data_IF_002719778113
#
_entry.id   IF_002719778113
#
_cell.length_a   1.000
_cell.length_b   1.000
_cell.length_c   1.000
_cell.angle_alpha   90.00
_cell.angle_beta   90.00
_cell.angle_gamma   90.00
#
_symmetry.space_group_name_H-M   'P 1'
#
loop_
_entity.id
_entity.type
_entity.pdbx_description
1 polymer ?
#
# COMPACT_ATOMS: atom_id res chain seq x y z
N UNK A 1 -24.01 45.74 -53.53
CA UNK A 1 -22.77 45.63 -52.25
C UNK A 1 -23.40 44.91 -50.85
N UNK A 2 -24.71 44.97 -50.34
CA UNK A 2 -25.02 44.56 -49.19
C UNK A 2 -24.89 43.58 -49.28
N UNK A 3 -24.85 42.45 -50.34
CA UNK A 3 -24.92 40.89 -50.16
C UNK A 3 -23.61 40.06 -49.71
N UNK A 4 -22.01 41.03 -50.55
CA UNK A 4 -21.14 41.27 -49.58
C UNK A 4 -20.69 41.45 -48.51
N UNK A 5 -20.93 42.18 -48.13
CA UNK A 5 -21.34 42.69 -46.80
C UNK A 5 -21.80 41.46 -45.23
N UNK A 6 -22.79 41.23 -45.63
CA UNK A 6 -23.36 39.75 -44.80
C UNK A 6 -22.58 38.68 -44.89
N UNK A 7 -21.74 38.50 -46.22
CA UNK A 7 -21.42 37.10 -45.85
C UNK A 7 -20.31 37.42 -45.33
N UNK A 8 -19.11 38.46 -45.44
CA UNK A 8 -18.05 38.90 -44.34
C UNK A 8 -18.62 38.74 -42.98
N UNK A 9 -19.87 39.09 -42.70
CA UNK A 9 -20.29 39.37 -41.02
C UNK A 9 -20.91 37.73 -40.81
N UNK A 10 -20.88 36.87 -41.50
CA UNK A 10 -21.07 35.66 -41.05
C UNK A 10 -19.87 34.40 -41.18
N UNK A 11 -19.03 34.78 -41.94
CA UNK A 11 -17.55 34.25 -41.47
C UNK A 11 -16.93 34.87 -39.89
N UNK A 12 -16.84 35.68 -39.76
CA UNK A 12 -16.37 36.52 -38.28
C UNK A 12 -17.09 35.56 -37.61
N UNK A 13 -18.45 34.98 -37.30
CA UNK A 13 -18.59 34.64 -36.37
C UNK A 13 -18.60 33.45 -36.27
N UNK A 14 -17.95 32.46 -37.15
CA UNK A 14 -17.44 30.89 -36.95
C UNK A 14 -16.35 30.99 -36.56
N UNK A 15 -15.52 32.02 -35.99
CA UNK A 15 -14.07 32.26 -35.69
C UNK A 15 -13.66 31.99 -34.37
N UNK A 16 -14.94 32.39 -33.43
CA UNK A 16 -15.10 32.65 -32.06
C UNK A 16 -15.21 31.48 -30.92
N UNK A 17 -15.08 29.87 -31.44
CA UNK A 17 -15.96 29.22 -30.75
C UNK A 17 -14.80 27.71 -31.12
N UNK A 18 -13.73 28.05 -31.08
CA UNK A 18 -12.10 26.68 -30.85
C UNK A 18 -11.63 27.52 -29.45
N UNK A 19 -12.60 27.65 -28.64
CA UNK A 19 -10.99 27.82 -27.61
C UNK A 19 -11.50 25.82 -26.36
N UNK A 20 -10.20 25.48 -27.08
CA UNK A 20 -9.85 24.21 -26.55
C UNK A 20 -9.67 24.71 -25.27
N UNK A 21 -10.08 24.10 -24.48
CA UNK A 21 -9.98 23.90 -23.04
C UNK A 21 -9.07 23.47 -22.55
N UNK A 22 -7.94 23.89 -22.52
CA UNK A 22 -6.35 23.51 -22.31
C UNK A 22 -6.33 22.14 -20.91
N UNK A 23 -6.25 20.98 -21.73
CA UNK A 23 -6.16 20.13 -20.51
C UNK A 23 -5.26 19.80 -19.24
N UNK A 24 -5.53 20.43 -17.87
CA UNK A 24 -4.34 20.41 -17.23
C UNK A 24 -4.40 18.85 -16.62
N UNK A 25 -2.96 17.95 -17.12
CA UNK A 25 -2.59 17.10 -16.44
C UNK A 25 -1.81 17.51 -15.45
N UNK A 26 -1.76 16.77 -14.70
CA UNK A 26 -0.91 16.53 -13.32
C UNK A 26 -0.64 15.44 -13.17
N UNK A 27 0.38 15.47 -11.85
CA UNK A 27 0.93 13.61 -11.66
C UNK A 27 1.17 13.72 -9.98
N UNK A 28 1.07 12.34 -9.29
CA UNK A 28 1.09 12.41 -7.50
C UNK A 28 1.98 11.05 -6.97
N UNK A 29 3.01 11.32 -6.23
CA UNK A 29 3.71 10.59 -6.01
C UNK A 29 2.87 9.61 -4.62
N UNK A 30 1.96 8.26 -4.63
CA UNK A 30 1.18 7.43 -4.17
C UNK A 30 2.11 7.19 -3.25
N UNK A 31 3.54 6.97 -3.48
CA UNK A 31 4.51 5.46 -2.00
C UNK A 31 5.06 7.16 -1.02
N UNK A 32 5.24 8.55 -1.98
CA UNK A 32 6.07 9.39 -1.01
C UNK A 32 4.49 9.70 0.06
N UNK A 33 3.49 9.95 -0.19
CA UNK A 33 2.00 9.86 0.80
C UNK A 33 2.07 8.75 1.48
N UNK A 34 2.28 7.88 1.11
CA UNK A 34 2.29 6.32 2.18
C UNK A 34 2.89 6.64 3.27
N UNK A 35 4.07 7.06 2.83
CA UNK A 35 5.66 6.98 3.56
C UNK A 35 5.68 8.26 4.09
N UNK A 36 5.20 9.35 3.94
CA UNK A 36 5.14 10.53 4.38
C UNK A 36 3.99 11.24 5.64
N UNK A 37 3.24 10.91 5.14
CA UNK A 37 1.44 11.16 5.81
C UNK A 37 1.35 10.62 7.40
N UNK A 38 0.66 11.59 7.82
CA UNK A 38 0.88 10.84 9.39
C UNK A 38 -0.51 9.37 9.27
N UNK A 39 -1.20 9.24 8.23
CA UNK A 39 -1.97 7.89 8.20
C UNK A 39 -1.07 6.74 7.59
N UNK A 40 -0.12 7.30 6.61
CA UNK A 40 0.86 6.23 6.31
C UNK A 40 1.84 6.05 7.40
N UNK A 41 2.63 7.51 7.97
CA UNK A 41 3.41 6.88 8.95
C UNK A 41 2.42 5.75 10.56
N UNK A 42 1.20 6.25 10.71
CA UNK A 42 0.22 5.25 11.49
C UNK A 42 0.34 3.77 10.85
N UNK A 43 -0.32 3.64 9.99
CA UNK A 43 0.05 1.75 8.66
C UNK A 43 1.30 1.30 8.98
N UNK A 44 2.72 2.30 8.58
CA UNK A 44 4.03 1.67 9.16
C UNK A 44 3.79 1.44 10.12
N UNK A 45 3.44 1.70 11.79
CA UNK A 45 3.74 1.91 13.04
C UNK A 45 3.20 0.49 13.21
N UNK A 46 1.68 -0.03 12.80
CA UNK A 46 0.81 -0.55 13.27
C UNK A 46 1.39 -2.30 12.31
N UNK A 47 1.55 -2.35 11.18
CA UNK A 47 2.66 -3.25 10.71
C UNK A 47 4.10 -3.38 11.38
N UNK A 48 4.62 -2.94 11.86
CA UNK A 48 5.99 -2.99 12.95
C UNK A 48 5.44 -3.94 13.90
N UNK A 49 4.25 -3.20 14.80
CA UNK A 49 4.24 -3.92 15.58
C UNK A 49 3.66 -5.47 15.60
N UNK A 50 3.12 -5.16 14.62
CA UNK A 50 2.29 -6.69 14.06
C UNK A 50 3.48 -7.73 13.78
N UNK A 51 4.90 -7.71 12.80
CA UNK A 51 5.53 -8.12 12.83
C UNK A 51 6.71 -8.22 14.52
N UNK A 52 7.16 -7.55 15.13
CA UNK A 52 7.83 -7.82 16.34
C UNK A 52 7.38 -8.95 17.12
N UNK A 53 5.71 -8.84 17.39
CA UNK A 53 4.76 -9.51 18.27
C UNK A 53 5.04 -10.59 17.59
N UNK A 54 4.86 -11.26 16.36
CA UNK A 54 5.31 -12.14 15.41
C UNK A 54 6.78 -13.06 15.71
N UNK A 55 7.96 -11.69 15.75
CA UNK A 55 9.14 -12.16 15.72
C UNK A 55 9.13 -13.45 16.97
N UNK A 56 8.66 -12.51 17.83
CA UNK A 56 8.88 -12.46 19.41
C UNK A 56 8.34 -13.68 19.81
N UNK A 57 7.10 -14.40 19.36
CA UNK A 57 6.22 -15.23 19.23
C UNK A 57 7.68 -16.69 18.68
N UNK A 58 7.92 -16.17 17.69
CA UNK A 58 8.17 -17.31 17.08
C UNK A 58 9.66 -17.87 17.46
N UNK A 59 10.40 -16.36 18.21
CA UNK A 59 11.72 -16.41 18.70
C UNK A 59 11.31 -17.57 20.05
N UNK A 60 10.48 -17.43 20.70
CA UNK A 60 10.24 -18.22 21.80
C UNK A 60 9.08 -19.78 21.41
N UNK A 61 9.04 -19.83 20.56
CA UNK A 61 8.45 -20.83 19.66
C UNK A 61 9.96 -21.92 19.30
N UNK A 62 10.64 -21.53 18.52
CA UNK A 62 12.17 -21.97 18.09
C UNK A 62 12.63 -22.67 19.42
N UNK A 63 12.79 -21.58 20.52
CA UNK A 63 13.85 -21.93 21.49
C UNK A 63 13.06 -23.51 22.39
N UNK A 64 11.25 -23.77 22.51
CA UNK A 64 10.56 -24.48 22.65
C UNK A 64 10.94 -25.90 21.92
N UNK A 65 11.02 -25.71 20.69
CA UNK A 65 10.94 -27.32 19.78
C UNK A 65 12.65 -27.29 19.96
N UNK A 66 13.97 -26.53 19.78
CA UNK A 66 15.26 -26.65 20.61
C UNK A 66 15.13 -27.49 21.41
N UNK A 67 14.36 -27.17 22.54
CA UNK A 67 14.49 -27.83 23.89
C UNK A 67 13.78 -29.26 23.98
N UNK A 68 12.95 -29.53 23.10
CA UNK A 68 11.90 -30.71 22.88
C UNK A 68 12.81 -31.72 22.12
N UNK A 69 13.76 -31.10 20.90
CA UNK A 69 14.86 -32.07 20.70
C UNK A 69 16.25 -32.27 21.25
N UNK A 70 15.96 -31.13 21.88
CA UNK A 70 17.18 -31.80 22.91
C UNK A 70 16.72 -33.17 24.14
N UNK A 71 15.53 -32.83 24.75
CA UNK A 71 15.23 -33.78 25.46
C UNK A 71 15.03 -34.85 24.80
N UNK A 72 14.19 -35.53 23.80
CA UNK A 72 14.24 -36.59 22.84
C UNK A 72 15.76 -37.05 22.56
N UNK A 73 16.67 -36.54 21.69
CA UNK A 73 17.92 -37.12 21.95
C UNK A 73 18.63 -37.40 22.85
N UNK A 74 18.48 -36.79 24.45
CA UNK A 74 19.05 -37.21 25.40
C UNK A 74 17.97 -38.42 26.46
N UNK A 75 17.04 -38.97 25.54
CA UNK A 75 16.16 -40.03 26.07
C UNK A 75 16.61 -41.09 25.13
N UNK A 76 17.36 -40.93 24.04
CA UNK A 76 17.49 -42.08 22.82
C UNK A 76 17.64 -43.21 23.10
N UNK A 77 18.59 -43.31 24.49
CA UNK A 77 19.32 -44.38 25.27
C UNK A 77 17.85 -45.17 26.24
N UNK A 78 16.85 -44.28 26.37
CA UNK A 78 16.21 -44.18 28.04
C UNK A 78 15.24 -45.15 27.34
N UNK A 79 14.42 -44.52 25.89
CA UNK A 79 13.07 -45.10 25.58
C UNK A 79 13.01 -46.27 24.86
N UNK A 80 11.77 -46.71 24.93
CA UNK A 80 11.82 -47.95 23.71
C UNK A 80 12.28 -47.29 22.36
N UNK A 81 12.31 -48.52 21.13
CA UNK A 81 12.67 -47.90 19.64
C UNK A 81 11.37 -47.26 19.93
N UNK A 82 10.26 -47.81 19.79
CA UNK A 82 9.29 -47.30 19.37
C UNK A 82 8.23 -46.29 19.52
N UNK A 83 8.40 -45.97 20.64
CA UNK A 83 8.44 -44.21 22.08
C UNK A 83 9.27 -43.41 21.39
N UNK A 84 10.38 -43.91 21.04
CA UNK A 84 11.42 -42.88 20.59
C UNK A 84 11.37 -42.00 18.67
N UNK A 85 10.57 -43.64 18.14
CA UNK A 85 9.63 -42.93 16.72
C UNK A 85 8.80 -42.24 16.65
N UNK A 86 7.96 -42.40 17.67
CA UNK A 86 6.49 -41.67 17.96
C UNK A 86 6.90 -40.33 18.21
N UNK A 87 7.65 -40.12 19.20
CA UNK A 87 8.32 -38.98 19.81
C UNK A 87 8.72 -37.38 18.38
N UNK A 88 9.75 -38.82 17.89
CA UNK A 88 10.49 -38.15 16.80
C UNK A 88 9.40 -37.56 15.64
N UNK A 89 7.82 -38.72 15.60
CA UNK A 89 7.45 -38.05 14.20
C UNK A 89 6.75 -37.04 15.04
N UNK A 90 6.19 -36.85 16.39
CA UNK A 90 5.31 -35.65 16.72
C UNK A 90 6.45 -34.91 16.67
N UNK A 91 7.60 -34.60 17.02
CA UNK A 91 8.43 -33.68 16.92
C UNK A 91 8.51 -33.10 15.49
N UNK A 92 8.63 -33.62 15.01
CA UNK A 92 8.88 -33.37 12.70
C UNK A 92 7.74 -32.59 12.72
N UNK A 93 6.26 -33.58 13.01
CA UNK A 93 4.51 -32.89 12.50
C UNK A 93 5.05 -31.54 13.46
N UNK A 94 5.44 -31.26 14.41
CA UNK A 94 5.03 -29.60 14.97
C UNK A 94 6.50 -28.63 14.31
N UNK A 95 7.65 -29.15 13.99
CA UNK A 95 8.18 -28.11 13.35
C UNK A 95 8.14 -28.11 12.32
N UNK A 96 7.23 -29.04 11.30
CA UNK A 96 6.68 -28.47 10.15
C UNK A 96 5.36 -27.43 10.00
N UNK A 97 4.61 -28.11 11.04
CA UNK A 97 3.72 -27.12 11.39
C UNK A 97 4.05 -25.54 11.83
N UNK A 98 5.19 -25.22 12.65
CA UNK A 98 5.72 -23.85 12.71
C UNK A 98 6.28 -22.89 12.11
N UNK A 99 6.72 -24.04 10.74
CA UNK A 99 7.42 -23.35 9.96
C UNK A 99 6.11 -23.10 8.92
N UNK A 100 5.22 -23.96 8.66
CA UNK A 100 3.77 -23.27 8.30
C UNK A 100 2.87 -22.13 8.63
N UNK A 101 2.94 -21.96 9.86
CA UNK A 101 2.91 -20.49 10.66
C UNK A 101 3.43 -19.56 10.28
N UNK A 102 5.69 -19.57 10.43
CA UNK A 102 6.02 -18.11 9.91
C UNK A 102 5.64 -18.11 8.63
N UNK A 103 5.34 -19.05 7.45
CA UNK A 103 5.01 -18.03 6.21
C UNK A 103 3.52 -17.82 6.02
N UNK A 104 2.67 -18.20 6.95
CA UNK A 104 1.41 -17.79 7.20
C UNK A 104 1.34 -16.40 7.61
N UNK A 105 2.15 -16.21 8.56
CA UNK A 105 2.46 -14.98 8.98
C UNK A 105 2.62 -13.44 8.34
N UNK A 106 3.82 -14.08 7.55
CA UNK A 106 4.29 -13.11 6.25
C UNK A 106 3.48 -12.95 5.46
N UNK A 107 2.67 -13.50 5.21
CA UNK A 107 1.84 -13.87 4.27
C UNK A 107 0.91 -12.64 4.21
N UNK A 108 0.03 -12.62 5.47
CA UNK A 108 -0.83 -12.18 6.55
C UNK A 108 -0.77 -10.82 6.47
N UNK A 109 0.83 -10.54 7.12
CA UNK A 109 1.25 -9.15 7.08
C UNK A 109 1.27 -8.16 5.42
N UNK A 110 1.87 -9.51 4.65
CA UNK A 110 1.75 -8.69 2.96
C UNK A 110 -0.14 -8.60 2.82
N UNK A 111 -0.58 -9.01 3.03
CA UNK A 111 -2.03 -8.96 3.05
C UNK A 111 -2.65 -8.01 3.52
N UNK A 112 -2.03 -7.20 4.48
CA UNK A 112 -2.60 -6.16 5.43
C UNK A 112 -2.00 -4.75 4.86
N UNK A 113 -0.53 -5.02 4.62
CA UNK A 113 -0.19 -3.91 3.95
C UNK A 113 -0.38 -3.40 2.83
N UNK A 114 -1.37 -4.38 1.62
CA UNK A 114 -1.67 -4.06 0.45
C UNK A 114 -3.01 -3.81 0.88
N UNK A 115 -4.10 -4.06 1.68
CA UNK A 115 -5.56 -3.76 2.24
C UNK A 115 -5.16 -2.45 2.28
N UNK A 116 -4.14 -1.74 3.49
CA UNK A 116 -4.33 -0.54 4.45
C UNK A 116 -3.46 0.45 3.25
N UNK A 117 -2.88 -0.12 2.08
CA UNK A 117 -2.16 0.65 1.14
C UNK A 117 -3.85 1.02 0.37
N UNK A 118 -4.52 0.60 -0.52
CA UNK A 118 -5.52 0.49 -0.91
C UNK A 118 -6.77 1.44 -0.14
N UNK A 119 -7.01 1.17 0.83
CA UNK A 119 -7.92 1.80 2.20
C UNK A 119 -7.31 3.41 2.07
N UNK A 120 -5.90 3.68 2.30
CA UNK A 120 -5.34 5.07 1.69
C UNK A 120 -5.72 5.55 0.65
N UNK A 121 -5.63 5.09 -0.58
CA UNK A 121 -5.92 5.26 -2.30
C UNK A 121 -7.30 5.88 -2.08
N UNK A 122 -8.35 4.69 -1.90
CA UNK A 122 -9.70 4.95 -1.55
C UNK A 122 -10.06 6.38 -0.72
N UNK A 123 -9.34 6.75 0.77
CA UNK A 123 -9.40 7.55 1.25
C UNK A 123 -8.77 9.13 0.68
N UNK A 124 -7.79 9.24 -0.29
CA UNK A 124 -7.38 10.29 -1.06
C UNK A 124 -8.12 10.26 -2.28
N UNK A 125 -9.32 9.68 -2.68
CA UNK A 125 -10.10 9.83 -3.94
C UNK A 125 -11.25 10.63 -3.92
N UNK A 126 -11.61 10.94 -2.80
CA UNK A 126 -12.24 12.32 -2.35
C UNK A 126 -11.78 13.70 -2.77
N UNK A 127 -10.55 13.66 -1.80
CA UNK A 127 -9.63 14.93 -2.23
C UNK A 127 -9.19 15.08 -3.00
N UNK A 128 -8.52 14.23 -4.22
CA UNK A 128 -8.37 13.78 -5.35
C UNK A 128 -9.10 15.03 -6.24
N UNK A 129 -10.91 14.21 -5.99
CA UNK A 129 -11.76 15.08 -7.17
C UNK A 129 -11.89 16.45 -6.30
N UNK A 130 -11.91 16.75 -5.23
CA UNK A 130 -12.00 18.01 -4.50
C UNK A 130 -10.71 19.09 -5.52
N UNK A 131 -9.66 18.33 -5.05
CA UNK A 131 -8.36 19.03 -5.84
C UNK A 131 -8.53 19.41 -7.25
N UNK A 132 -8.73 18.28 -8.27
CA UNK A 132 -9.22 18.34 -9.43
C UNK A 132 -10.18 19.20 -10.24
N UNK A 133 -11.48 19.38 -9.43
CA UNK A 133 -12.34 20.86 -9.71
C UNK A 133 -11.75 21.81 -9.64
N UNK A 134 -11.20 22.17 -8.36
CA UNK A 134 -10.85 23.35 -7.64
C UNK A 134 -9.71 24.06 -8.72
N UNK A 135 -8.88 23.22 -9.54
CA UNK A 135 -7.53 23.38 -10.08
C UNK A 135 -7.99 23.08 -11.31
N UNK A 136 -8.67 22.88 -11.92
CA UNK A 136 -9.53 22.64 -13.28
C UNK A 136 -8.84 21.27 -14.14
N UNK A 137 -8.34 21.01 -13.44
CA UNK A 137 -7.30 19.59 -13.46
C UNK A 137 -7.99 18.44 -14.49
N UNK A 138 -7.48 18.07 -15.62
CA UNK A 138 -8.91 16.90 -16.21
C UNK A 138 -8.14 15.74 -15.70
N UNK A 139 -6.78 15.23 -15.47
CA UNK A 139 -6.48 14.09 -15.49
C UNK A 139 -5.27 14.28 -14.37
N UNK A 140 -4.99 12.79 -13.23
CA UNK A 140 -4.29 12.83 -12.37
C UNK A 140 -3.82 11.58 -12.35
N UNK A 141 -2.10 11.36 -12.51
CA UNK A 141 -1.81 10.39 -13.35
C UNK A 141 -0.45 10.17 -11.72
N UNK A 142 -0.30 8.48 -11.91
CA UNK A 142 0.66 8.16 -10.55
C UNK A 142 2.01 8.39 -11.07
N UNK A 143 2.98 8.75 -10.48
CA UNK A 143 4.56 9.04 -11.06
C UNK A 143 5.12 7.82 -11.10
N UNK A 144 4.70 6.20 -10.91
CA UNK A 144 5.51 5.78 -11.33
C UNK A 144 4.89 5.19 -12.49
N UNK A 145 3.79 5.51 -13.07
CA UNK A 145 3.85 5.25 -14.32
C UNK A 145 4.37 6.44 -15.72
N UNK A 146 4.92 7.49 -14.77
CA UNK A 146 5.40 8.53 -16.21
C UNK A 146 7.29 7.89 -15.88
N UNK A 147 7.36 8.14 -17.55
CA UNK A 147 8.80 8.48 -17.74
C UNK A 147 9.65 9.46 -17.28
N UNK A 148 8.79 10.76 -17.72
CA UNK A 148 9.82 12.28 -17.71
C UNK A 148 8.05 12.75 -17.61
N UNK A 149 8.29 14.44 -16.57
CA UNK A 149 7.43 14.93 -16.10
C UNK A 149 8.06 16.28 -15.69
N UNK A 150 7.36 17.28 -15.64
CA UNK A 150 8.21 18.82 -15.33
C UNK A 150 7.08 18.39 -13.83
N UNK A 151 8.40 18.82 -13.12
CA UNK A 151 8.33 19.44 -11.48
C UNK A 151 6.97 19.92 -11.35
N UNK A 152 6.96 21.16 -12.09
CA UNK A 152 5.82 22.10 -12.06
C UNK A 152 4.63 21.53 -11.83
N UNK A 153 3.99 20.63 -12.63
CA UNK A 153 3.10 19.64 -12.12
C UNK A 153 2.90 18.65 -11.28
N UNK A 154 3.90 18.23 -10.12
CA UNK A 154 3.96 17.36 -9.38
C UNK A 154 2.83 17.86 -8.45
N UNK A 155 1.55 17.26 -8.00
CA UNK A 155 0.71 17.66 -7.14
C UNK A 155 1.20 17.20 -5.93
N UNK A 156 2.24 16.30 -5.20
CA UNK A 156 2.64 14.75 -4.18
C UNK A 156 2.61 15.91 -3.18
N UNK A 157 3.19 16.54 -2.63
CA UNK A 157 3.67 18.20 -2.10
C UNK A 157 2.00 18.32 -1.38
N UNK A 158 1.36 18.90 -2.08
CA UNK A 158 -0.02 19.42 -2.04
C UNK A 158 -1.08 18.62 -1.33
N UNK A 159 -1.08 17.45 -1.97
CA UNK A 159 -1.99 16.46 -1.35
C UNK A 159 -1.29 15.63 -0.54
N UNK A 160 -0.34 15.84 -0.05
CA UNK A 160 0.02 15.71 1.14
C UNK A 160 -0.25 16.65 2.50
N UNK A 161 -0.17 17.34 2.27
CA UNK A 161 -0.69 18.54 3.21
C UNK A 161 -2.30 18.41 3.43
N UNK A 162 -2.93 18.12 2.44
CA UNK A 162 -4.39 18.15 2.54
C UNK A 162 -4.75 16.73 3.53
N UNK A 163 -3.75 15.34 2.66
CA UNK A 163 -4.13 14.42 3.06
C UNK A 163 -3.58 14.28 5.06
N UNK A 164 -2.81 14.60 5.42
CA UNK A 164 -2.78 15.05 6.45
C UNK A 164 -3.40 15.66 7.21
N UNK A 165 -4.38 17.03 6.79
CA UNK A 165 -5.35 17.85 7.41
C UNK A 165 -6.59 17.14 8.12
N UNK A 166 -7.19 16.00 6.84
CA UNK A 166 -8.11 14.88 6.87
C UNK A 166 -7.97 13.74 6.98
N UNK A 167 -6.67 12.79 6.95
CA UNK A 167 -6.65 11.69 7.24
C UNK A 167 -5.73 11.58 8.25
N UNK A 168 -5.68 11.27 9.88
CA UNK A 168 -4.91 11.15 10.27
C UNK A 168 -4.78 9.89 10.96
N UNK A 169 -5.62 8.51 11.05
CA UNK A 169 -5.12 7.34 11.33
C UNK A 169 -5.98 6.71 10.39
N UNK A 170 -5.51 5.27 9.71
CA UNK A 170 -6.22 4.01 9.20
C UNK A 170 -6.22 2.68 9.31
N UNK A 171 -6.75 2.18 10.30
CA UNK A 171 -6.93 0.89 10.79
C UNK A 171 -6.58 -0.64 10.66
N UNK A 172 -5.78 -1.09 10.12
CA UNK A 172 -5.04 -2.29 9.59
C UNK A 172 -6.32 -3.37 10.14
N UNK A 173 -7.12 -3.64 9.41
CA UNK A 173 -7.63 -4.69 10.19
C UNK A 173 -7.40 -6.49 9.18
#
# INVERSE_FOLDING_TARGET
>A
MLKKFLIINLFIVFFTLSYAEEQKIVYLNVDKIMQQSIAGKSIKKQLENLYNKNLEKFKKNDEILKNKEKKLIAQKNILSQEDFQKELSNLRKEIINFQKQQVKARDDINKLRIGATNKLISQLSPILQEYAKKNSVSLILQKKNIIMGKKEIEITDEILEITNKEIKNIKIN
#
